data_IF_251242632150
#
_entry.id   IF_251242632150
#
_cell.length_a   1.000
_cell.length_b   1.000
_cell.length_c   1.000
_cell.angle_alpha   90.00
_cell.angle_beta   90.00
_cell.angle_gamma   90.00
#
_symmetry.space_group_name_H-M   'P 1'
#
loop_
_entity.id
_entity.type
_entity.pdbx_description
1 polymer ?
#
# COMPACT_ATOMS: atom_id res chain seq x y z
N UNK A 1 -14.71 32.71 -23.61
CA UNK A 1 -15.07 31.58 -22.59
C UNK A 1 -14.08 30.88 -22.50
N UNK A 2 -13.67 30.87 -21.04
CA UNK A 2 -11.89 29.79 -21.12
C UNK A 2 -12.78 28.49 -19.67
N UNK A 3 -12.55 27.39 -20.97
CA UNK A 3 -12.57 25.78 -20.90
C UNK A 3 -11.21 25.43 -19.91
N UNK A 4 -11.59 25.56 -18.56
CA UNK A 4 -10.20 25.07 -18.04
C UNK A 4 -10.45 23.33 -18.13
N UNK A 5 -9.70 22.92 -18.84
CA UNK A 5 -9.66 21.43 -19.17
C UNK A 5 -8.94 20.45 -17.97
N UNK A 6 -9.74 20.15 -16.82
CA UNK A 6 -9.95 19.36 -15.75
C UNK A 6 -8.51 17.65 -15.95
N UNK A 7 -7.75 17.78 -15.82
CA UNK A 7 -6.34 17.02 -16.37
C UNK A 7 -7.03 15.38 -16.10
N UNK A 8 -7.92 14.62 -16.28
CA UNK A 8 -7.96 13.50 -16.05
C UNK A 8 -6.74 12.59 -15.38
N UNK A 9 -6.73 12.41 -14.39
CA UNK A 9 -5.99 11.83 -13.18
C UNK A 9 -5.66 10.70 -13.95
N UNK A 10 -5.12 9.60 -15.23
CA UNK A 10 -5.34 8.61 -15.60
C UNK A 10 -4.21 7.53 -14.20
N UNK A 11 -5.12 7.32 -13.47
CA UNK A 11 -4.24 6.14 -12.42
C UNK A 11 -4.08 4.76 -13.24
N UNK A 12 -2.71 5.03 -14.20
CA UNK A 12 -1.93 4.10 -14.39
C UNK A 12 -2.53 2.86 -13.57
N UNK A 13 -2.66 1.10 -13.68
CA UNK A 13 -3.09 0.34 -13.09
C UNK A 13 -1.76 -0.41 -12.79
N UNK A 14 -0.36 -0.42 -13.22
CA UNK A 14 0.72 -0.92 -13.12
C UNK A 14 0.88 -0.31 -11.92
N UNK A 15 1.37 0.79 -11.51
CA UNK A 15 1.18 2.03 -10.58
C UNK A 15 0.63 1.40 -8.95
N UNK A 16 -0.37 1.04 -9.50
CA UNK A 16 -1.57 0.67 -8.19
C UNK A 16 -1.03 -0.54 -7.55
N UNK A 17 -0.25 -1.68 -8.12
CA UNK A 17 -0.01 -3.08 -7.87
C UNK A 17 1.23 -2.87 -7.00
N UNK A 18 1.87 -1.87 -6.94
CA UNK A 18 3.50 -1.70 -6.06
C UNK A 18 4.42 -2.54 -6.63
N UNK A 19 4.49 -3.23 -8.30
CA UNK A 19 5.31 -4.11 -8.60
C UNK A 19 6.58 -2.78 -9.24
N UNK A 20 7.38 -3.60 -9.00
CA UNK A 20 8.63 -2.86 -10.09
C UNK A 20 8.65 -4.02 -11.38
N UNK A 21 9.16 -2.96 -12.13
CA UNK A 21 9.33 -3.35 -13.51
C UNK A 21 9.96 -4.75 -13.69
N UNK A 22 11.28 -4.92 -12.95
CA UNK A 22 12.01 -6.22 -13.12
C UNK A 22 11.08 -7.46 -12.37
N UNK A 23 9.81 -7.02 -11.27
CA UNK A 23 9.21 -8.03 -10.57
C UNK A 23 8.06 -8.45 -11.43
N UNK A 24 7.37 -7.49 -12.97
CA UNK A 24 6.46 -7.75 -13.47
C UNK A 24 6.92 -8.76 -14.45
N UNK A 25 8.06 -8.43 -15.33
CA UNK A 25 8.66 -9.56 -16.14
C UNK A 25 8.95 -10.56 -15.88
N UNK A 26 9.34 -10.60 -14.63
CA UNK A 26 9.72 -12.06 -14.35
C UNK A 26 8.65 -12.67 -13.72
N UNK A 27 7.39 -11.95 -13.42
CA UNK A 27 6.07 -12.66 -13.47
C UNK A 27 5.31 -13.30 -15.03
N UNK A 28 5.41 -12.34 -15.71
CA UNK A 28 5.17 -12.25 -17.18
C UNK A 28 5.85 -13.93 -17.66
N UNK A 29 7.43 -13.56 -17.43
CA UNK A 29 7.90 -14.63 -18.10
C UNK A 29 7.42 -15.98 -17.35
N UNK A 30 7.85 -16.18 -16.22
CA UNK A 30 7.18 -17.16 -15.04
C UNK A 30 6.20 -17.73 -15.85
N UNK A 31 4.85 -17.12 -15.54
CA UNK A 31 3.86 -18.22 -15.87
C UNK A 31 4.29 -18.43 -17.74
N UNK A 32 4.70 -17.63 -18.62
CA UNK A 32 5.32 -18.04 -19.79
C UNK A 32 5.49 -19.76 -19.71
N UNK A 33 6.74 -19.63 -18.57
CA UNK A 33 8.15 -21.29 -18.28
C UNK A 33 7.04 -21.93 -17.49
N UNK A 34 5.44 -22.07 -17.08
CA UNK A 34 4.87 -22.61 -16.25
C UNK A 34 4.23 -23.76 -17.09
N UNK A 35 4.49 -25.23 -16.40
CA UNK A 35 4.06 -26.52 -16.64
C UNK A 35 3.01 -26.91 -15.68
N UNK A 36 1.76 -27.21 -15.66
CA UNK A 36 0.50 -27.70 -14.90
C UNK A 36 0.53 -26.20 -13.69
N UNK A 37 1.39 -26.65 -12.69
CA UNK A 37 1.60 -25.06 -11.66
C UNK A 37 3.13 -25.43 -11.05
N UNK A 38 4.08 -25.81 -11.66
CA UNK A 38 5.25 -25.37 -11.31
C UNK A 38 6.35 -24.85 -12.41
N UNK A 39 6.88 -23.90 -12.35
CA UNK A 39 7.72 -22.91 -13.20
C UNK A 39 9.27 -23.59 -13.25
N UNK A 40 9.21 -23.36 -14.54
CA UNK A 40 10.83 -23.93 -14.88
C UNK A 40 11.82 -22.98 -14.61
N UNK A 41 12.42 -23.08 -13.72
CA UNK A 41 13.28 -21.69 -13.04
C UNK A 41 14.45 -21.96 -14.25
N UNK A 42 15.03 -22.60 -14.85
CA UNK A 42 15.88 -22.87 -15.39
C UNK A 42 15.35 -22.08 -17.06
N UNK A 43 14.59 -22.05 -17.09
CA UNK A 43 13.73 -21.03 -18.58
C UNK A 43 13.34 -19.86 -18.32
N UNK A 44 13.27 -19.87 -16.94
CA UNK A 44 12.92 -18.29 -16.74
C UNK A 44 14.30 -17.69 -16.33
N UNK A 45 15.42 -18.32 -15.85
CA UNK A 45 16.71 -17.70 -15.49
C UNK A 45 17.15 -17.40 -17.10
N UNK A 46 17.02 -18.09 -18.41
CA UNK A 46 17.39 -18.37 -19.47
C UNK A 46 16.72 -16.73 -20.03
N UNK A 47 15.74 -16.50 -20.03
CA UNK A 47 14.77 -15.83 -20.56
C UNK A 47 15.25 -14.07 -20.16
N UNK A 48 15.08 -13.71 -18.50
CA UNK A 48 15.63 -13.14 -17.59
C UNK A 48 17.00 -12.90 -17.74
N UNK A 49 18.11 -13.52 -18.74
CA UNK A 49 19.00 -13.13 -18.44
C UNK A 49 19.65 -13.04 -16.81
N UNK A 50 19.28 -14.27 -15.91
CA UNK A 50 19.89 -14.13 -14.88
C UNK A 50 19.94 -15.67 -14.57
N UNK A 51 20.31 -15.84 -13.21
CA UNK A 51 20.75 -17.52 -12.46
C UNK A 51 19.37 -17.57 -12.13
N UNK A 52 18.71 -18.98 -12.19
CA UNK A 52 17.87 -19.84 -12.24
C UNK A 52 17.50 -19.53 -10.26
N UNK A 53 18.21 -19.51 -9.23
CA UNK A 53 17.73 -18.67 -8.00
C UNK A 53 17.56 -17.10 -7.81
N UNK A 54 18.42 -16.53 -8.75
CA UNK A 54 17.53 -15.20 -8.55
C UNK A 54 16.66 -14.63 -9.57
N UNK A 55 16.28 -15.62 -10.30
CA UNK A 55 14.92 -15.59 -11.10
C UNK A 55 13.48 -15.70 -10.15
N UNK A 56 14.20 -16.65 -9.58
CA UNK A 56 13.01 -17.67 -8.54
C UNK A 56 12.68 -16.75 -7.22
N UNK A 57 14.14 -15.74 -6.76
CA UNK A 57 13.83 -14.67 -5.98
C UNK A 57 12.69 -14.04 -6.04
N UNK A 58 12.99 -12.91 -7.42
CA UNK A 58 12.14 -12.17 -8.00
C UNK A 58 11.00 -12.11 -8.31
N UNK A 59 10.84 -13.65 -8.87
CA UNK A 59 9.46 -13.79 -9.13
C UNK A 59 8.88 -14.18 -7.90
N UNK A 60 9.16 -14.79 -6.73
CA UNK A 60 8.32 -14.98 -5.41
C UNK A 60 8.21 -14.03 -4.47
N UNK A 61 8.86 -12.76 -4.89
CA UNK A 61 8.85 -11.74 -4.07
C UNK A 61 7.74 -10.35 -4.76
N UNK A 62 7.63 -10.55 -6.27
CA UNK A 62 6.63 -10.52 -7.03
C UNK A 62 5.51 -11.16 -6.71
N UNK A 63 5.39 -12.15 -6.78
CA UNK A 63 3.72 -12.95 -6.32
C UNK A 63 3.33 -12.57 -5.03
N UNK A 64 4.17 -12.51 -3.97
CA UNK A 64 4.23 -12.12 -3.06
C UNK A 64 3.78 -10.76 -2.75
N UNK A 65 3.79 -9.81 -3.44
CA UNK A 65 3.24 -8.20 -3.41
C UNK A 65 1.41 -8.37 -4.08
N UNK A 66 1.64 -9.43 -5.00
CA UNK A 66 -0.03 -9.43 -5.92
C UNK A 66 -0.55 -9.90 -4.50
N UNK A 67 -0.28 -11.11 -3.87
CA UNK A 67 -1.41 -11.60 -2.66
C UNK A 67 -1.07 -10.92 -1.86
N UNK A 68 -0.32 -9.96 -1.43
CA UNK A 68 -0.96 -8.79 -0.12
C UNK A 68 -1.84 -7.24 -1.17
N UNK A 69 -1.29 -7.32 -2.51
CA UNK A 69 -2.42 -6.53 -3.48
C UNK A 69 -3.94 -7.04 -3.32
N UNK A 70 -3.97 -7.94 -3.20
CA UNK A 70 -5.56 -8.98 -3.25
C UNK A 70 -5.85 -8.87 -1.93
N UNK A 71 -5.35 -9.38 -1.07
CA UNK A 71 -5.41 -9.14 0.43
C UNK A 71 -5.86 -8.04 0.38
N UNK A 72 -5.64 -6.77 0.60
CA UNK A 72 -5.70 -5.65 0.76
C UNK A 72 -6.75 -5.14 -0.33
N UNK A 73 -6.77 -4.99 -1.07
CA UNK A 73 -8.36 -4.92 -1.91
C UNK A 73 -9.00 -5.69 -1.83
N UNK A 74 -9.53 -6.57 -0.73
CA UNK A 74 -10.52 -7.94 -0.54
C UNK A 74 -11.26 -6.90 0.81
N UNK A 75 -9.87 -6.49 1.48
CA UNK A 75 -10.20 -6.22 3.23
C UNK A 75 -10.71 -4.34 3.22
N UNK A 76 -10.35 -3.61 1.83
CA UNK A 76 -10.84 -2.24 1.37
C UNK A 76 -12.56 -2.69 1.11
N UNK A 77 -12.87 -3.57 0.06
CA UNK A 77 -14.04 -3.87 -0.10
C UNK A 77 -15.24 -4.02 0.87
N UNK A 78 -14.66 -4.67 1.72
CA UNK A 78 -15.53 -5.50 2.69
C UNK A 78 -15.79 -4.08 3.67
N UNK A 79 -14.94 -3.24 4.18
CA UNK A 79 -15.21 -1.66 4.72
C UNK A 79 -16.13 -0.76 3.70
N UNK A 80 -15.82 -0.61 2.38
CA UNK A 80 -17.10 -0.12 2.21
C UNK A 80 -18.51 -1.01 1.67
N UNK A 81 -19.04 -2.23 1.49
CA UNK A 81 -20.05 -2.96 1.66
C UNK A 81 -20.69 -2.39 3.50
N UNK A 82 -19.68 -2.32 4.29
CA UNK A 82 -20.12 -2.12 6.24
C UNK A 82 -20.40 -1.04 5.90
N UNK A 83 -20.12 -0.23 4.85
CA UNK A 83 -20.27 1.71 5.16
C UNK A 83 -21.64 1.63 4.19
N UNK A 84 -21.97 1.03 3.25
CA UNK A 84 -23.09 1.03 2.60
C UNK A 84 -24.21 0.27 3.21
N UNK A 85 -24.14 -0.65 4.27
CA UNK A 85 -25.42 -1.24 4.90
C UNK A 85 -25.52 -0.41 5.66
N UNK A 86 -24.39 0.69 6.57
CA UNK A 86 -25.03 1.53 7.54
C UNK A 86 -25.79 3.05 6.94
N UNK A 87 -25.27 3.27 6.02
CA UNK A 87 -25.84 4.36 5.24
C UNK A 87 -27.50 3.80 4.96
N UNK A 88 -27.48 2.45 4.67
CA UNK A 88 -28.86 1.97 4.28
C UNK A 88 -30.05 1.84 5.95
N UNK A 89 -29.16 2.43 6.90
CA UNK A 89 -30.30 2.08 7.86
C UNK A 89 -30.41 3.41 8.33
N UNK A 90 -29.59 4.49 8.38
CA UNK A 90 -29.89 5.71 8.48
C UNK A 90 -30.53 6.71 7.72
N UNK A 91 -31.60 6.02 6.44
CA UNK A 91 -32.43 6.40 5.61
C UNK A 91 -33.67 6.62 6.15
N UNK A 92 -34.31 5.32 7.01
CA UNK A 92 -35.73 5.24 7.67
C UNK A 92 -36.02 6.02 9.04
N UNK A 93 -35.01 6.95 9.65
CA UNK A 93 -35.76 7.84 10.68
C UNK A 93 -34.76 8.68 11.11
N UNK A 94 -35.23 10.08 10.17
CA UNK A 94 -34.90 11.48 11.05
C UNK A 94 -36.24 12.56 10.05
N UNK A 95 -37.39 11.85 10.37
CA UNK A 95 -38.40 13.17 9.94
C UNK A 95 -39.06 13.30 11.02
N UNK A 96 -38.75 15.10 11.37
CA UNK A 96 -39.39 16.41 12.45
C UNK A 96 -38.91 15.81 13.95
N UNK A 97 -37.70 17.06 13.97
CA UNK A 97 -37.95 17.90 14.83
C UNK A 97 -37.15 19.36 14.71
N UNK A 98 -37.75 20.51 14.28
CA UNK A 98 -37.09 21.41 14.49
C UNK A 98 -37.20 21.96 16.03
N UNK A 99 -36.08 23.12 16.35
CA UNK A 99 -35.92 24.46 17.25
C UNK A 99 -34.96 23.41 18.44
N UNK A 100 -34.04 24.06 19.34
CA UNK A 100 -33.77 25.55 19.64
C UNK A 100 -32.18 26.01 19.90
N UNK A 101 -32.36 27.47 20.06
CA UNK A 101 -30.46 27.65 19.99
C UNK A 101 -29.95 27.76 21.53
N UNK A 102 -28.64 27.86 21.80
CA UNK A 102 -28.24 28.57 22.58
C UNK A 102 -26.56 27.92 23.31
N UNK A 103 -25.45 29.07 23.56
CA UNK A 103 -24.59 29.47 24.39
C UNK A 103 -23.95 27.83 25.45
N UNK A 104 -22.55 28.15 25.04
CA UNK A 104 -21.70 28.28 26.30
C UNK A 104 -20.26 27.78 26.05
N UNK A 105 -19.81 29.15 25.75
CA UNK A 105 -18.76 29.98 26.24
C UNK A 105 -16.92 28.56 26.55
N UNK A 106 -16.29 29.26 26.03
CA UNK A 106 -14.76 29.15 26.10
C UNK A 106 -14.39 28.53 27.57
N UNK A 107 -12.86 28.02 27.21
CA UNK A 107 -12.20 27.70 28.55
C UNK A 107 -10.81 27.07 27.57
N UNK A 108 -9.85 28.10 28.28
CA UNK A 108 -8.49 28.39 27.40
C UNK A 108 -7.49 27.20 28.26
N UNK A 109 -6.57 27.46 27.22
CA UNK A 109 -5.02 27.35 27.80
C UNK A 109 -4.22 26.16 28.58
N UNK A 110 -3.74 25.44 28.19
CA UNK A 110 -2.47 25.19 28.97
C UNK A 110 -1.07 23.99 28.15
N UNK A 111 -0.67 24.79 27.52
CA UNK A 111 1.17 24.98 27.53
C UNK A 111 1.96 23.60 27.97
N UNK A 112 2.61 23.78 26.35
CA UNK A 112 4.01 23.49 26.27
C UNK A 112 5.11 22.09 27.18
N UNK A 113 5.92 22.15 26.54
CA UNK A 113 7.00 21.23 26.79
C UNK A 113 7.27 19.76 26.47
N UNK A 114 8.21 19.06 26.10
CA UNK A 114 9.34 19.48 25.30
C UNK A 114 9.94 18.62 24.12
N UNK A 115 10.53 19.53 23.39
CA UNK A 115 11.79 18.93 22.53
C UNK A 115 13.01 18.23 23.23
N UNK A 116 13.68 16.93 23.09
CA UNK A 116 14.84 16.53 23.21
C UNK A 116 15.52 16.48 22.04
N UNK A 117 16.17 17.03 21.28
CA UNK A 117 17.62 16.95 20.60
C UNK A 117 18.85 16.38 21.26
N UNK A 118 19.19 15.84 20.67
CA UNK A 118 21.20 15.88 20.78
C UNK A 118 21.37 14.79 21.76
N UNK A 119 22.52 14.27 21.69
CA UNK A 119 23.78 14.38 20.73
C UNK A 119 24.65 13.00 20.50
N UNK A 120 25.13 13.00 19.06
CA UNK A 120 26.58 12.08 18.64
C UNK A 120 27.06 12.10 20.25
N UNK A 121 28.20 10.37 19.99
CA UNK A 121 29.68 10.69 20.58
C UNK A 121 29.55 9.00 19.49
N UNK A 122 31.24 9.56 18.64
CA UNK A 122 32.00 8.36 18.25
C UNK A 122 32.66 7.64 19.71
N UNK A 123 33.13 6.47 19.64
CA UNK A 123 34.40 5.87 20.30
C UNK A 123 34.23 4.32 20.38
N UNK A 124 35.01 3.00 19.99
CA UNK A 124 36.55 3.34 19.78
C UNK A 124 36.89 1.96 19.96
N UNK A 125 37.87 1.48 19.00
CA UNK A 125 38.88 0.58 19.36
C UNK A 125 38.16 -1.55 19.43
N UNK A 126 38.41 -2.01 19.10
CA UNK A 126 38.89 -3.04 18.83
C UNK A 126 40.12 -3.27 19.82
N UNK A 127 39.85 -4.49 20.58
CA UNK A 127 41.23 -5.16 20.73
C UNK A 127 41.25 -6.70 19.92
N UNK A 128 42.43 -7.33 18.82
CA UNK A 128 42.48 -8.72 18.82
C UNK A 128 43.52 -8.70 20.05
N UNK A 129 43.02 -10.61 20.36
CA UNK A 129 43.75 -11.32 20.98
C UNK A 129 43.92 -12.21 21.03
N UNK A 130 45.25 -13.01 20.93
CA UNK A 130 45.68 -13.96 20.11
C UNK A 130 45.21 -15.15 20.50
#
# INVERSE_FOLDING_TARGET
>A
MSHSQKQDKTSDPVKSVGLTPSQTEHLVMGYLCMEKRKVDWKKLGELCNVTPPSARTVFTKGRRCLEKWEEKRSARATIEEAKEAKEAEEVEEVEEAEEDEDDNEDSDEAVEAAHAEDTENQDGMRPISD
#
